data_IF_630659774572
#
_entry.id   IF_630659774572
#
_cell.length_a   1.000
_cell.length_b   1.000
_cell.length_c   1.000
_cell.angle_alpha   90.00
_cell.angle_beta   90.00
_cell.angle_gamma   90.00
#
_symmetry.space_group_name_H-M   'P 1'
#
loop_
_entity.id
_entity.type
_entity.pdbx_description
1 polymer ?
#
# COMPACT_ATOMS: atom_id res chain seq x y z
N UNK A 1 10.02 12.47 -54.27
CA UNK A 1 10.34 13.34 -53.07
C UNK A 1 9.42 12.94 -52.27
N UNK A 2 8.96 12.21 -51.05
CA UNK A 2 8.25 11.76 -49.58
C UNK A 2 8.24 12.91 -49.23
N UNK A 3 7.52 13.98 -48.77
CA UNK A 3 7.76 14.88 -47.97
C UNK A 3 6.82 13.99 -46.61
N UNK A 4 7.63 13.35 -45.76
CA UNK A 4 6.86 13.12 -44.69
C UNK A 4 6.60 14.24 -43.84
N UNK A 5 5.29 14.42 -44.07
CA UNK A 5 4.45 15.45 -43.25
C UNK A 5 4.72 14.92 -41.62
N UNK A 6 5.89 15.45 -40.16
CA UNK A 6 6.06 15.75 -39.77
C UNK A 6 4.91 15.81 -39.07
N UNK A 7 4.03 14.79 -38.68
CA UNK A 7 2.63 14.84 -37.63
C UNK A 7 2.87 16.34 -36.81
N UNK A 8 1.65 17.45 -36.54
CA UNK A 8 1.96 18.98 -35.50
C UNK A 8 1.94 18.06 -34.62
N UNK A 9 3.58 18.30 -33.95
CA UNK A 9 3.35 18.01 -32.09
C UNK A 9 2.19 19.09 -31.60
N UNK A 10 1.16 18.07 -30.65
CA UNK A 10 -0.38 18.75 -30.40
C UNK A 10 0.77 19.94 -28.73
N UNK A 11 -0.11 20.58 -29.02
CA UNK A 11 0.08 21.32 -27.60
C UNK A 11 -0.04 20.53 -26.23
N UNK A 12 0.14 20.95 -25.05
CA UNK A 12 0.02 20.07 -23.60
C UNK A 12 -1.24 20.15 -23.28
N UNK A 13 -2.25 21.49 -23.94
CA UNK A 13 -3.73 21.29 -23.57
C UNK A 13 -4.28 20.59 -24.65
N UNK A 14 -3.67 20.11 -26.02
CA UNK A 14 -4.77 19.54 -26.48
C UNK A 14 -4.35 17.45 -26.31
N UNK A 15 -3.39 17.68 -25.70
CA UNK A 15 -2.85 15.85 -25.38
C UNK A 15 -3.71 15.94 -24.32
N UNK A 16 -3.93 16.44 -23.60
CA UNK A 16 -4.88 16.71 -22.34
C UNK A 16 -6.36 16.38 -22.36
N UNK A 17 -7.22 17.68 -23.21
CA UNK A 17 -8.02 16.82 -24.36
C UNK A 17 -8.00 15.64 -24.85
N UNK A 18 -6.89 15.03 -25.89
CA UNK A 18 -7.43 13.76 -26.04
C UNK A 18 -6.78 12.78 -24.74
N UNK A 19 -6.56 12.94 -23.66
CA UNK A 19 -6.33 11.96 -22.79
C UNK A 19 -7.61 11.84 -22.07
N UNK A 20 -8.56 12.91 -22.00
CA UNK A 20 -10.12 12.52 -21.50
C UNK A 20 -10.93 12.05 -22.19
N UNK A 21 -10.85 12.17 -23.44
CA UNK A 21 -11.59 11.74 -24.39
C UNK A 21 -10.84 10.25 -24.94
N UNK A 22 -9.91 9.98 -24.76
CA UNK A 22 -9.36 8.56 -24.79
C UNK A 22 -10.47 7.80 -23.57
N UNK A 23 -9.62 8.05 -22.24
CA UNK A 23 -10.29 7.78 -20.69
C UNK A 23 -12.07 7.80 -21.02
N UNK A 24 -12.50 8.74 -21.80
CA UNK A 24 -14.22 8.46 -21.42
C UNK A 24 -14.40 7.43 -22.62
N UNK A 25 -13.84 7.06 -23.94
CA UNK A 25 -14.15 6.43 -24.70
C UNK A 25 -13.60 4.77 -24.21
N UNK A 26 -12.40 4.54 -23.46
CA UNK A 26 -12.23 3.39 -22.80
C UNK A 26 -12.98 2.66 -21.82
N UNK A 27 -13.89 3.99 -20.83
CA UNK A 27 -14.67 3.51 -19.81
C UNK A 27 -16.14 3.32 -20.62
N UNK A 28 -16.50 3.89 -21.76
CA UNK A 28 -17.59 3.66 -22.41
C UNK A 28 -17.69 2.16 -23.20
N UNK A 29 -16.49 1.78 -23.70
CA UNK A 29 -15.97 0.75 -24.58
C UNK A 29 -16.49 -1.00 -23.04
N UNK A 30 -15.85 -0.59 -21.97
CA UNK A 30 -15.77 -1.20 -20.87
C UNK A 30 -17.51 -1.87 -20.70
N UNK A 31 -18.07 -0.61 -20.36
CA UNK A 31 -19.38 -0.21 -20.25
C UNK A 31 -20.55 -1.34 -21.13
N UNK A 32 -19.89 -1.49 -22.27
CA UNK A 32 -20.78 -2.39 -23.20
C UNK A 32 -20.20 -3.73 -23.55
N UNK A 33 -19.06 -3.81 -22.38
CA UNK A 33 -18.47 -4.82 -22.86
C UNK A 33 -17.24 -5.12 -23.96
N UNK A 34 -17.12 -4.36 -24.90
CA UNK A 34 -15.58 -4.33 -25.70
C UNK A 34 -14.16 -4.18 -24.54
N UNK A 35 -13.95 -5.67 -24.01
CA UNK A 35 -12.59 -5.41 -23.28
C UNK A 35 -11.32 -5.21 -23.86
N UNK A 36 -11.00 -6.06 -24.84
CA UNK A 36 -9.82 -5.69 -25.85
C UNK A 36 -9.97 -4.14 -26.12
N UNK A 37 -10.98 -3.73 -27.24
CA UNK A 37 -10.51 -2.11 -26.91
C UNK A 37 -10.46 -1.74 -25.87
N UNK A 38 -11.21 -1.61 -24.64
CA UNK A 38 -10.93 -1.11 -23.34
C UNK A 38 -9.63 -0.94 -23.08
N UNK A 39 -9.13 -2.08 -22.92
CA UNK A 39 -7.75 -2.40 -22.75
C UNK A 39 -6.94 -1.14 -23.21
N UNK A 40 -6.58 -1.71 -24.72
CA UNK A 40 -6.08 -1.10 -25.11
C UNK A 40 -5.83 0.56 -25.16
N UNK A 41 -7.11 0.94 -25.29
CA UNK A 41 -7.88 2.51 -24.58
C UNK A 41 -6.89 3.38 -22.98
N UNK A 42 -7.12 2.41 -22.45
CA UNK A 42 -7.02 2.95 -21.26
C UNK A 42 -5.39 2.60 -20.93
N UNK A 43 -4.41 1.69 -21.60
CA UNK A 43 -3.00 1.61 -21.61
C UNK A 43 -2.73 2.77 -22.63
N UNK A 44 -3.41 3.07 -23.77
CA UNK A 44 -3.18 4.57 -24.60
C UNK A 44 -3.60 5.63 -23.15
N UNK A 45 -4.50 5.79 -22.69
CA UNK A 45 -4.41 7.21 -21.50
C UNK A 45 -2.95 7.16 -20.93
N UNK A 46 -3.03 5.89 -20.08
CA UNK A 46 -2.00 5.77 -19.20
C UNK A 46 -0.41 6.31 -19.85
N UNK A 47 -0.15 6.12 -21.30
CA UNK A 47 1.13 6.33 -22.23
C UNK A 47 0.86 8.03 -22.10
N UNK A 48 -0.65 8.83 -22.56
CA UNK A 48 -0.40 10.33 -22.46
C UNK A 48 0.14 10.77 -21.77
N UNK A 49 -0.77 10.16 -20.19
CA UNK A 49 -0.72 11.05 -19.16
C UNK A 49 1.14 11.09 -19.04
N UNK A 50 1.39 10.09 -18.65
CA UNK A 50 2.67 9.71 -18.28
C UNK A 50 3.86 10.60 -19.00
N UNK A 51 3.13 10.96 -20.51
CA UNK A 51 4.03 11.42 -21.29
C UNK A 51 4.35 13.36 -20.85
N UNK A 52 2.85 13.70 -20.59
CA UNK A 52 2.24 14.79 -20.27
C UNK A 52 3.03 15.29 -19.12
N UNK A 53 3.14 14.30 -17.89
CA UNK A 53 3.60 14.67 -16.75
C UNK A 53 5.32 14.70 -16.86
N UNK A 54 6.09 13.85 -17.84
CA UNK A 54 7.05 14.12 -18.00
C UNK A 54 8.31 15.37 -18.74
N UNK A 55 6.64 16.10 -19.25
CA UNK A 55 6.96 17.28 -19.80
C UNK A 55 7.00 18.22 -19.17
N UNK A 56 5.58 18.39 -18.14
CA UNK A 56 5.76 19.37 -17.26
C UNK A 56 5.72 19.35 -15.97
N UNK A 57 5.92 17.98 -15.59
CA UNK A 57 6.63 17.92 -13.85
C UNK A 57 5.25 18.31 -12.99
N UNK A 58 3.79 18.57 -13.87
CA UNK A 58 3.05 19.26 -12.74
C UNK A 58 2.15 18.18 -12.19
N UNK A 59 1.83 19.12 -10.63
CA UNK A 59 1.07 18.50 -10.12
C UNK A 59 -0.15 17.61 -10.61
N UNK A 60 -0.91 18.61 -11.04
CA UNK A 60 -2.51 18.62 -11.86
C UNK A 60 -2.08 17.27 -12.80
N UNK A 61 -0.89 16.62 -13.63
CA UNK A 61 -0.61 15.76 -14.59
C UNK A 61 -0.59 14.37 -13.99
N UNK A 62 0.55 14.95 -13.05
CA UNK A 62 1.01 13.82 -11.79
C UNK A 62 -0.74 13.20 -11.37
N UNK A 63 -1.64 13.44 -10.65
CA UNK A 63 -2.78 13.26 -10.30
C UNK A 63 -3.37 12.34 -11.53
N UNK A 64 -3.33 13.17 -12.88
CA UNK A 64 -3.58 11.95 -13.97
C UNK A 64 -3.02 10.75 -14.11
N UNK A 65 -1.99 11.07 -14.15
CA UNK A 65 -0.98 9.52 -14.42
C UNK A 65 -1.86 8.56 -13.39
N UNK A 66 -1.74 9.06 -11.98
CA UNK A 66 -2.66 8.41 -10.93
C UNK A 66 -3.68 7.52 -11.40
N UNK A 67 -4.43 8.84 -11.54
CA UNK A 67 -5.91 8.36 -12.17
C UNK A 67 -5.94 7.62 -13.16
N UNK A 68 -5.46 7.53 -14.19
CA UNK A 68 -5.00 6.28 -15.38
C UNK A 68 -4.65 4.98 -15.08
N UNK A 69 -3.36 5.13 -14.14
CA UNK A 69 -3.45 3.68 -13.37
C UNK A 69 -4.19 3.14 -12.91
N UNK A 70 -5.23 3.66 -11.57
CA UNK A 70 -6.52 3.24 -11.18
C UNK A 70 -7.35 3.04 -11.97
N UNK A 71 -7.85 3.83 -13.04
CA UNK A 71 -8.54 2.78 -14.37
C UNK A 71 -8.29 1.44 -14.54
N UNK A 72 -7.03 1.45 -15.15
CA UNK A 72 -6.48 0.34 -16.21
C UNK A 72 -6.82 -0.76 -14.66
N UNK A 73 -6.16 -0.40 -13.68
CA UNK A 73 -6.08 -1.40 -12.15
C UNK A 73 -7.25 -1.81 -11.89
N UNK A 74 -8.93 -1.23 -11.58
CA UNK A 74 -10.12 -1.45 -11.49
C UNK A 74 -10.25 -2.60 -13.11
N UNK A 75 -10.27 -2.08 -14.44
CA UNK A 75 -10.51 -3.05 -15.53
C UNK A 75 -9.77 -4.15 -15.10
N UNK A 76 -8.39 -4.36 -14.67
CA UNK A 76 -7.92 -5.98 -14.62
C UNK A 76 -8.97 -6.55 -13.53
N UNK A 77 -9.02 -5.71 -12.34
CA UNK A 77 -9.99 -6.34 -11.03
C UNK A 77 -10.68 -7.11 -11.63
N UNK A 78 -12.01 -5.90 -12.69
CA UNK A 78 -13.15 -6.44 -12.77
C UNK A 78 -13.64 -7.24 -13.53
N UNK A 79 -12.61 -7.13 -15.02
CA UNK A 79 -13.11 -7.88 -16.32
C UNK A 79 -12.08 -9.42 -16.52
N UNK A 80 -10.93 -8.97 -15.76
CA UNK A 80 -10.28 -10.08 -16.34
C UNK A 80 -9.60 -11.13 -15.01
N UNK A 81 -9.67 -10.77 -13.75
CA UNK A 81 -9.08 -11.06 -12.70
C UNK A 81 -7.57 -11.24 -12.57
N UNK A 82 -6.96 -10.18 -13.56
CA UNK A 82 -5.65 -10.56 -13.22
C UNK A 82 -4.52 -9.60 -12.60
N UNK A 83 -4.82 -10.19 -11.33
CA UNK A 83 -4.25 -9.72 -10.16
C UNK A 83 -2.43 -9.54 -10.34
N UNK A 84 -2.23 -10.24 -11.04
CA UNK A 84 -0.55 -9.73 -11.38
C UNK A 84 -0.17 -8.61 -11.77
N UNK A 85 -1.06 -8.08 -12.37
CA UNK A 85 -1.38 -6.70 -13.43
C UNK A 85 -1.66 -5.45 -12.76
N UNK A 86 -2.68 -6.18 -11.66
CA UNK A 86 -3.03 -5.06 -10.92
C UNK A 86 -2.27 -4.99 -10.06
N UNK A 87 -1.09 -5.81 -9.57
CA UNK A 87 -0.20 -5.28 -8.27
C UNK A 87 1.15 -4.77 -8.85
N UNK A 88 1.30 -4.92 -10.40
CA UNK A 88 2.29 -4.04 -11.03
C UNK A 88 1.67 -2.49 -11.37
N UNK A 89 0.65 -2.25 -11.68
CA UNK A 89 -0.05 -0.80 -11.72
C UNK A 89 -0.11 0.38 -10.20
N UNK A 90 -0.29 -1.15 -9.41
CA UNK A 90 -0.21 -0.69 -7.74
C UNK A 90 1.21 0.37 -7.51
N UNK A 91 2.25 -0.64 -7.40
CA UNK A 91 3.47 -0.08 -7.80
C UNK A 91 3.82 0.93 -8.43
N UNK A 92 3.22 0.90 -9.46
CA UNK A 92 3.25 2.24 -10.58
C UNK A 92 2.89 3.62 -9.85
N UNK A 93 1.58 3.17 -9.33
CA UNK A 93 1.18 4.56 -8.27
C UNK A 93 2.12 4.69 -7.11
N UNK A 94 2.67 3.76 -6.20
CA UNK A 94 3.56 4.45 -4.97
C UNK A 94 4.77 5.16 -6.33
N UNK A 95 5.35 4.51 -7.46
CA UNK A 95 6.71 5.40 -7.57
C UNK A 95 6.27 6.58 -8.13
N UNK A 96 5.31 7.05 -8.78
CA UNK A 96 5.04 8.44 -9.18
C UNK A 96 4.40 9.23 -7.73
N UNK A 97 3.56 8.94 -6.86
CA UNK A 97 3.41 9.66 -5.42
C UNK A 97 5.34 9.70 -4.50
N UNK A 98 5.84 8.56 -4.70
CA UNK A 98 7.38 8.72 -4.14
C UNK A 98 7.77 9.94 -4.45
N UNK A 99 8.10 9.83 -6.04
CA UNK A 99 8.93 10.83 -6.11
C UNK A 99 8.99 12.26 -6.32
N UNK A 100 7.13 12.74 -5.69
CA UNK A 100 6.56 13.96 -5.27
C UNK A 100 6.97 13.88 -3.92
N UNK A 101 6.88 13.23 -3.35
CA UNK A 101 7.29 13.14 -1.37
C UNK A 101 8.53 13.93 -1.04
N UNK A 102 9.09 14.07 -2.08
CA UNK A 102 10.52 14.72 -2.10
C UNK A 102 10.73 15.94 -2.22
N UNK A 103 9.76 16.62 -2.55
CA UNK A 103 9.95 18.40 -3.05
C UNK A 103 8.10 18.50 -2.25
N UNK A 104 8.01 19.56 -1.24
CA UNK A 104 7.04 19.96 -0.51
C UNK A 104 5.67 19.49 -0.33
N UNK A 105 5.46 17.84 -0.52
CA UNK A 105 4.63 17.40 -0.09
C UNK A 105 3.97 17.77 0.99
N UNK A 106 2.61 17.63 1.11
CA UNK A 106 1.86 18.00 2.33
C UNK A 106 2.08 16.40 3.11
N UNK A 107 1.36 16.61 4.17
CA UNK A 107 0.90 15.31 5.40
C UNK A 107 0.02 14.27 4.09
N UNK A 108 -0.77 15.00 4.19
CA UNK A 108 -2.42 14.15 3.55
C UNK A 108 -1.81 13.48 1.84
N UNK A 109 -1.09 14.11 1.16
CA UNK A 109 -0.03 13.61 0.07
C UNK A 109 1.12 12.30 0.73
N UNK A 110 1.56 12.35 1.75
CA UNK A 110 2.34 11.43 2.28
C UNK A 110 1.14 10.04 2.90
N UNK A 111 -0.36 10.37 3.09
CA UNK A 111 -1.21 9.66 3.81
C UNK A 111 -1.51 8.97 2.54
N UNK A 112 -2.02 9.68 1.62
CA UNK A 112 -2.49 8.64 0.46
C UNK A 112 -1.22 7.63 0.08
N UNK A 113 -0.16 8.48 -0.19
CA UNK A 113 1.14 7.31 -0.38
C UNK A 113 1.18 6.03 0.67
N UNK A 114 1.14 6.00 1.82
CA UNK A 114 0.69 5.36 2.69
C UNK A 114 -0.34 4.34 2.47
N UNK A 115 -1.92 4.60 2.49
CA UNK A 115 -2.57 3.83 2.13
C UNK A 115 -2.37 3.02 0.42
N UNK A 116 -1.41 3.44 -0.33
CA UNK A 116 -1.09 3.06 -1.82
C UNK A 116 -0.15 1.68 -1.35
N UNK A 117 0.23 2.05 -0.16
CA UNK A 117 1.83 0.91 0.03
C UNK A 117 0.48 -0.31 0.66
N UNK A 118 -0.11 0.20 1.40
CA UNK A 118 -1.12 -0.62 1.97
C UNK A 118 -1.68 -1.99 1.41
N UNK A 119 -2.49 -0.94 -0.03
CA UNK A 119 -3.52 -1.73 -0.74
C UNK A 119 -2.33 -2.72 -1.60
N UNK A 120 -0.92 -2.40 -1.70
CA UNK A 120 -0.35 -2.90 -2.71
C UNK A 120 0.13 -4.03 -1.74
N UNK A 121 0.53 -4.16 -0.58
CA UNK A 121 1.31 -5.26 0.62
C UNK A 121 0.18 -6.27 0.64
N UNK A 122 -0.94 -5.50 0.73
CA UNK A 122 -1.97 -6.97 0.37
C UNK A 122 -2.54 -7.58 -0.49
N UNK A 123 -1.83 -7.00 -1.55
CA UNK A 123 -2.25 -8.01 -2.51
C UNK A 123 -1.24 -8.64 -2.85
N UNK A 124 -0.19 -8.38 -2.75
CA UNK A 124 1.56 -8.59 -2.47
C UNK A 124 0.96 -10.43 -1.34
N UNK A 125 0.32 -10.17 -0.22
CA UNK A 125 0.21 -11.16 0.60
C UNK A 125 -0.85 -12.29 0.15
N UNK A 126 -1.59 -12.16 -0.50
CA UNK A 126 -2.77 -12.66 -1.94
C UNK A 126 -2.18 -13.53 -2.46
N UNK A 127 -0.98 -13.06 -3.00
CA UNK A 127 -0.39 -13.49 -4.09
C UNK A 127 1.05 -14.77 -3.44
N UNK A 128 1.28 -14.22 -2.35
CA UNK A 128 2.49 -14.89 -1.60
C UNK A 128 4.18 -14.32 -1.59
N UNK A 129 3.96 -12.71 -2.25
CA UNK A 129 4.89 -12.72 -2.86
C UNK A 129 5.95 -11.80 -1.76
N UNK A 130 6.77 -12.74 -0.35
CA UNK A 130 6.84 -12.45 0.67
C UNK A 130 8.42 -11.65 0.70
N UNK A 131 9.20 -11.43 -0.44
CA UNK A 131 10.34 -11.14 -0.57
C UNK A 131 9.88 -9.50 -0.79
N UNK A 132 9.18 -9.51 -1.74
CA UNK A 132 8.44 -8.18 -2.33
C UNK A 132 7.60 -7.19 -0.88
N UNK A 133 7.13 -8.47 -0.34
CA UNK A 133 6.90 -7.37 0.61
C UNK A 133 7.68 -7.54 1.83
N UNK A 134 8.60 -7.53 2.13
CA UNK A 134 9.37 -7.31 2.82
C UNK A 134 10.61 -6.13 2.22
N UNK A 135 10.39 -5.95 1.14
CA UNK A 135 10.59 -4.89 0.55
C UNK A 135 10.42 -3.73 0.97
N UNK A 136 9.14 -3.99 0.37
CA UNK A 136 7.66 -2.68 0.34
C UNK A 136 7.63 -2.33 1.53
N UNK A 137 7.23 -3.19 2.57
CA UNK A 137 7.07 -2.66 4.07
C UNK A 137 8.55 -1.94 4.83
N UNK A 138 9.38 -2.25 4.20
CA UNK A 138 10.49 -1.25 4.93
C UNK A 138 10.55 -0.33 3.97
N UNK A 139 10.29 0.31 2.75
CA UNK A 139 9.84 1.49 2.38
C UNK A 139 9.54 2.31 2.84
N UNK A 140 7.90 1.72 3.46
CA UNK A 140 6.24 2.01 4.06
C UNK A 140 6.48 2.63 5.57
N UNK A 141 8.04 1.69 5.86
CA UNK A 141 8.39 2.03 7.55
C UNK A 141 9.27 3.26 7.24
N UNK A 142 9.60 3.83 6.32
CA UNK A 142 10.92 4.68 6.50
C UNK A 142 10.19 5.72 6.51
N UNK A 143 8.92 5.48 5.28
CA UNK A 143 7.88 7.08 4.92
C UNK A 143 7.16 7.45 6.36
N UNK A 144 6.63 6.01 6.97
CA UNK A 144 5.72 5.98 7.96
C UNK A 144 6.49 6.56 9.28
N UNK A 145 7.80 6.62 9.54
CA UNK A 145 8.47 6.93 10.93
C UNK A 145 8.84 8.73 10.46
N UNK A 146 9.04 9.11 9.01
CA UNK A 146 9.18 10.39 8.12
C UNK A 146 7.69 11.33 9.04
N UNK A 147 6.95 10.74 8.31
CA UNK A 147 5.36 11.36 8.63
C UNK A 147 4.67 11.63 10.05
N UNK A 148 5.04 10.57 10.69
CA UNK A 148 4.97 10.49 12.33
C UNK A 148 5.61 11.43 12.74
N UNK A 149 7.01 11.62 12.91
CA UNK A 149 8.40 12.83 13.28
C UNK A 149 7.57 13.99 13.15
N UNK A 150 6.66 14.56 11.90
CA UNK A 150 5.97 15.85 11.63
C UNK A 150 4.36 15.94 12.17
N UNK A 151 3.92 14.73 12.68
CA UNK A 151 2.45 15.05 12.85
C UNK A 151 2.14 14.46 14.44
N UNK A 152 2.86 13.47 14.83
CA UNK A 152 2.71 12.95 16.22
C UNK A 152 1.17 12.50 16.38
N UNK A 153 0.78 12.12 15.50
CA UNK A 153 -0.70 11.78 15.51
C UNK A 153 -0.62 10.25 15.73
N UNK A 154 -1.49 9.73 16.34
CA UNK A 154 -2.44 7.99 16.72
C UNK A 154 -2.57 7.52 15.13
N UNK A 155 -3.06 8.38 14.68
CA UNK A 155 -3.25 7.51 12.72
C UNK A 155 -1.86 7.66 12.23
N UNK A 156 -0.97 8.56 12.47
CA UNK A 156 0.09 8.61 11.69
C UNK A 156 1.15 7.36 11.98
N UNK A 157 0.87 7.10 13.38
CA UNK A 157 1.60 5.93 14.47
C UNK A 157 1.05 4.85 13.99
N UNK A 158 -0.43 4.59 13.24
CA UNK A 158 -0.79 2.96 13.14
C UNK A 158 0.06 2.70 11.42
N UNK A 159 0.41 3.61 10.78
CA UNK A 159 1.27 3.48 9.67
C UNK A 159 2.49 2.43 10.27
N UNK A 160 3.30 2.97 11.00
CA UNK A 160 4.40 2.28 11.71
C UNK A 160 3.97 1.01 11.85
N UNK A 161 3.42 0.88 12.57
CA UNK A 161 2.54 -0.33 13.33
C UNK A 161 2.08 -1.49 12.16
N UNK A 162 1.82 -1.09 11.67
CA UNK A 162 1.14 -1.67 10.14
C UNK A 162 1.98 -2.13 9.54
N UNK A 163 3.27 -1.11 8.87
CA UNK A 163 4.17 -1.62 8.33
C UNK A 163 5.63 -2.88 9.19
N UNK A 164 5.38 -2.57 10.51
CA UNK A 164 6.07 -3.88 11.30
C UNK A 164 5.27 -4.92 11.19
N UNK A 165 4.14 -4.89 11.07
CA UNK A 165 3.46 -5.89 11.35
C UNK A 165 3.63 -6.86 10.14
N UNK A 166 3.39 -5.86 8.81
CA UNK A 166 3.86 -6.51 7.33
C UNK A 166 4.89 -7.45 7.68
N UNK A 167 5.97 -6.64 7.79
CA UNK A 167 7.48 -7.32 8.08
C UNK A 167 7.90 -8.49 9.19
N UNK A 168 6.85 -8.63 10.38
CA UNK A 168 6.60 -9.69 11.04
C UNK A 168 6.11 -10.78 10.46
N UNK A 169 4.79 -10.71 9.50
CA UNK A 169 4.18 -12.09 8.45
C UNK A 169 4.63 -12.23 7.48
N UNK A 170 5.46 -11.25 6.79
CA UNK A 170 6.67 -11.86 5.73
C UNK A 170 7.18 -12.76 6.28
N UNK A 171 8.78 -11.95 7.26
CA UNK A 171 9.16 -13.26 7.93
C UNK A 171 8.86 -14.13 8.21
N UNK A 172 7.32 -14.46 8.82
CA UNK A 172 7.25 -15.77 9.48
C UNK A 172 7.21 -16.93 8.67
N UNK A 173 6.21 -16.55 6.75
CA UNK A 173 6.39 -16.93 6.08
C UNK A 173 7.48 -17.20 5.54
N UNK A 174 8.62 -16.42 5.09
CA UNK A 174 10.02 -16.94 4.74
C UNK A 174 10.64 -17.79 5.82
N UNK A 175 10.02 -18.21 7.23
CA UNK A 175 10.50 -19.01 7.80
C UNK A 175 12.00 -18.45 8.89
N UNK A 176 11.94 -16.94 8.58
CA UNK A 176 12.59 -16.08 9.24
C UNK A 176 12.57 -16.33 10.29
N UNK A 177 12.30 -16.82 11.77
CA UNK A 177 11.57 -16.83 12.94
C UNK A 177 11.79 -15.98 13.81
N UNK A 178 13.30 -15.78 14.08
CA UNK A 178 13.96 -14.57 14.61
C UNK A 178 13.56 -12.88 14.50
N UNK A 179 13.83 -12.69 13.03
CA UNK A 179 13.24 -11.33 12.71
C UNK A 179 11.39 -11.13 13.01
N UNK A 180 11.10 -12.62 12.55
CA UNK A 180 9.61 -12.46 12.84
C UNK A 180 9.15 -11.98 13.91
N UNK A 181 9.83 -12.52 15.14
CA UNK A 181 9.68 -12.45 16.52
C UNK A 181 9.95 -11.33 17.06
N UNK A 182 11.37 -10.65 16.48
CA UNK A 182 11.47 -8.88 16.92
C UNK A 182 10.65 -8.10 16.42
N UNK A 183 9.86 -8.23 15.45
CA UNK A 183 9.26 -7.44 14.87
C UNK A 183 7.58 -7.34 15.38
N UNK A 184 7.31 -8.53 15.99
CA UNK A 184 6.17 -8.79 16.60
C UNK A 184 6.11 -8.28 17.86
N UNK A 185 7.30 -8.50 18.49
CA UNK A 185 7.30 -7.67 19.77
C UNK A 185 7.12 -5.78 19.72
N UNK A 186 8.28 -5.61 18.86
CA UNK A 186 8.16 -4.03 18.23
C UNK A 186 6.26 -3.65 17.89
N UNK A 187 5.40 -4.34 17.34
CA UNK A 187 4.21 -4.05 17.18
C UNK A 187 3.61 -4.22 18.10
N UNK A 188 3.79 -5.65 18.84
CA UNK A 188 3.19 -5.43 20.60
C UNK A 188 2.96 -4.36 21.06
N UNK A 189 4.61 -4.33 21.88
CA UNK A 189 5.27 -2.72 22.44
C UNK A 189 4.65 -1.31 22.01
N UNK A 190 4.08 -1.11 20.77
CA UNK A 190 3.73 0.03 20.17
C UNK A 190 1.98 0.04 20.37
N UNK A 191 1.25 -1.23 20.08
CA UNK A 191 0.05 -1.64 20.19
C UNK A 191 -0.18 -1.72 21.70
N UNK A 192 0.31 -2.17 22.42
CA UNK A 192 0.01 -2.02 24.33
C UNK A 192 -0.06 -0.33 24.37
N UNK A 193 0.81 0.48 23.92
CA UNK A 193 0.78 1.90 24.79
C UNK A 193 -0.32 2.81 23.92
N UNK A 194 -1.13 2.51 22.97
CA UNK A 194 -1.79 2.96 22.18
C UNK A 194 -3.21 2.52 23.05
N UNK A 195 -3.69 1.07 22.97
CA UNK A 195 -4.73 0.48 23.75
C UNK A 195 -4.12 0.88 24.88
N UNK A 196 -3.56 1.24 25.76
CA UNK A 196 -4.07 1.88 26.96
C UNK A 196 -4.44 3.16 26.91
N UNK A 197 -3.97 3.93 25.91
CA UNK A 197 -4.70 5.39 25.97
C UNK A 197 -6.02 5.47 25.76
N UNK A 198 -6.81 4.73 24.41
CA UNK A 198 -7.47 4.30 24.00
C UNK A 198 -8.66 3.50 23.93
N UNK A 199 -7.80 2.97 24.87
CA UNK A 199 -9.24 1.38 25.62
C UNK A 199 -10.16 0.80 24.10
N UNK A 200 -9.39 0.54 23.34
CA UNK A 200 -10.50 0.47 22.08
C UNK A 200 -10.04 -1.05 21.64
N UNK A 201 -11.51 -1.48 21.78
CA UNK A 201 -11.92 -2.94 21.54
C UNK A 201 -11.37 -3.75 19.99
N UNK A 202 -11.50 -2.83 19.05
CA UNK A 202 -10.70 -3.42 17.87
C UNK A 202 -9.34 -3.61 17.85
N UNK A 203 -8.76 -2.62 18.58
CA UNK A 203 -7.17 -2.44 18.86
C UNK A 203 -6.59 -3.86 19.92
N UNK A 204 -7.71 -4.23 20.79
CA UNK A 204 -7.72 -5.51 21.75
C UNK A 204 -7.38 -6.57 20.69
N UNK A 205 -8.32 -6.69 19.85
CA UNK A 205 -8.30 -7.79 19.10
C UNK A 205 -7.03 -7.98 18.14
N UNK A 206 -6.87 -7.07 18.00
CA UNK A 206 -5.59 -7.26 16.71
C UNK A 206 -4.06 -6.94 17.92
N UNK A 207 -4.08 -6.43 19.11
CA UNK A 207 -3.24 -7.06 20.23
C UNK A 207 -3.41 -8.66 20.44
N UNK A 208 -4.39 -9.23 21.03
CA UNK A 208 -4.74 -10.53 21.31
C UNK A 208 -4.24 -11.13 19.63
N UNK A 209 -4.32 -10.97 18.44
CA UNK A 209 -3.62 -11.82 17.44
C UNK A 209 -2.20 -11.44 17.70
N UNK A 210 -1.43 -10.24 17.62
CA UNK A 210 -0.01 -10.21 17.64
C UNK A 210 0.81 -11.19 19.23
N UNK A 211 -0.12 -10.94 20.32
CA UNK A 211 0.48 -11.88 21.32
C UNK A 211 0.14 -13.34 21.00
N UNK A 212 -1.04 -13.94 20.20
CA UNK A 212 -0.65 -15.18 20.24
C UNK A 212 0.70 -15.79 19.09
N UNK A 213 0.68 -14.63 18.46
CA UNK A 213 1.49 -15.31 17.21
C UNK A 213 3.24 -14.92 17.80
N UNK A 214 3.37 -14.01 19.07
CA UNK A 214 4.63 -14.29 19.84
C UNK A 214 4.64 -15.53 20.67
N UNK A 215 3.45 -15.87 20.95
CA UNK A 215 2.92 -17.36 22.04
C UNK A 215 3.73 -18.60 21.25
N UNK A 216 3.33 -18.35 19.94
CA UNK A 216 3.61 -19.76 18.84
C UNK A 216 4.75 -19.79 18.72
N UNK A 217 5.40 -18.51 18.24
CA UNK A 217 6.99 -18.61 18.24
C UNK A 217 7.75 -18.56 19.18
N UNK A 218 7.30 -19.00 20.39
CA UNK A 218 8.28 -18.62 21.28
C UNK A 218 7.63 -20.34 22.27
N UNK A 219 6.67 -21.27 21.90
CA UNK A 219 5.97 -22.66 22.19
C UNK A 219 7.39 -23.64 22.26
N UNK A 220 8.45 -23.46 21.33
CA UNK A 220 9.60 -24.38 21.62
C UNK A 220 9.97 -24.23 22.98
N UNK A 221 10.72 -25.65 23.27
CA UNK A 221 11.15 -25.63 25.14
C UNK A 221 12.45 -25.03 25.46
N UNK A 222 12.97 -24.20 24.52
CA UNK A 222 14.44 -23.39 24.92
C UNK A 222 13.69 -22.01 25.38
N UNK A 223 12.52 -21.29 24.61
CA UNK A 223 11.79 -19.90 25.31
C UNK A 223 10.93 -20.28 26.09
N UNK A 224 10.92 -21.20 27.26
CA UNK A 224 10.09 -21.69 28.51
C UNK A 224 9.32 -20.31 29.41
N UNK A 225 10.67 -19.50 29.13
CA UNK A 225 10.46 -17.49 30.30
C UNK A 225 9.93 -16.95 29.45
N UNK A 226 9.84 -16.84 28.33
CA UNK A 226 9.48 -15.68 27.14
C UNK A 226 7.91 -16.19 26.62
N UNK A 227 7.76 -17.47 26.56
CA UNK A 227 6.31 -17.97 26.70
C UNK A 227 5.34 -18.00 27.46
N UNK A 228 5.85 -18.27 28.88
CA UNK A 228 4.81 -17.61 30.00
C UNK A 228 4.78 -16.59 29.92
N UNK A 229 5.48 -15.39 29.64
CA UNK A 229 5.15 -13.66 29.46
C UNK A 229 3.75 -13.06 28.42
N UNK A 230 4.17 -14.36 27.34
CA UNK A 230 3.11 -13.90 26.23
C UNK A 230 1.64 -14.67 26.96
N UNK A 231 1.68 -15.43 27.62
CA UNK A 231 0.59 -16.38 27.92
C UNK A 231 0.14 -15.54 28.90
N UNK A 232 0.65 -15.17 30.02
CA UNK A 232 0.12 -13.98 30.89
C UNK A 232 -0.81 -12.89 30.03
N UNK A 233 0.26 -12.06 29.15
CA UNK A 233 -0.11 -10.98 28.62
C UNK A 233 -1.87 -11.21 27.85
N UNK A 234 -1.99 -12.83 27.40
CA UNK A 234 -3.11 -13.09 26.50
C UNK A 234 -4.05 -13.16 27.41
N UNK A 235 -4.16 -13.84 28.83
CA UNK A 235 -5.39 -13.79 30.07
C UNK A 235 -5.62 -12.63 30.39
N UNK A 236 -4.46 -11.86 30.41
CA UNK A 236 -4.80 -10.08 31.06
C UNK A 236 -6.07 -9.58 30.40
N UNK A 237 -5.49 -9.63 29.06
CA UNK A 237 -5.92 -8.95 27.86
C UNK A 237 -7.25 -9.37 27.97
N UNK A 238 -7.40 -10.87 27.69
CA UNK A 238 -8.90 -11.57 27.79
C UNK A 238 -9.95 -10.96 29.08
N UNK A 239 -8.86 -10.96 30.08
CA UNK A 239 -9.62 -10.86 31.60
C UNK A 239 -10.38 -9.72 31.90
N UNK A 240 -10.10 -8.32 31.21
CA UNK A 240 -10.97 -7.02 31.01
C UNK A 240 -11.84 -7.23 30.33
N UNK A 241 -12.34 -8.49 29.58
CA UNK A 241 -14.03 -8.46 29.63
C UNK A 241 -15.29 -8.68 30.82
N UNK A 242 -14.46 -9.21 31.95
CA UNK A 242 -14.89 -9.85 32.87
C UNK A 242 -15.74 -8.34 33.81
N UNK A 243 -15.01 -7.50 34.04
CA UNK A 243 -15.30 -6.26 34.73
C UNK A 243 -16.39 -5.84 33.79
N UNK A 244 -17.54 -5.47 34.07
CA UNK A 244 -18.67 -4.89 33.57
C UNK A 244 -19.73 -5.25 34.92
#
# INVERSE_FOLDING_TARGET
METFVKGRNLSNDEKRIKLSETLNKALYLESIGKKIEAEKLFLKSCRISENLYRQTFSNKDRIKVVECYIKISEFYQNSELRMDFVQRWYQKIIGVLQDSSKINSSMDEFRYLMEWYVKTIYLMFDNCDYNHIIITSKKMLEKSKYLYRKTKTNEDLKFIILSKLFLANAYYEEKKLVKAYYYYYLVANHMEKVYQKLLDEGLKNDLLYVYQKLFDLTSKKVFKFINRKWKIRILELKETNNVK
#
